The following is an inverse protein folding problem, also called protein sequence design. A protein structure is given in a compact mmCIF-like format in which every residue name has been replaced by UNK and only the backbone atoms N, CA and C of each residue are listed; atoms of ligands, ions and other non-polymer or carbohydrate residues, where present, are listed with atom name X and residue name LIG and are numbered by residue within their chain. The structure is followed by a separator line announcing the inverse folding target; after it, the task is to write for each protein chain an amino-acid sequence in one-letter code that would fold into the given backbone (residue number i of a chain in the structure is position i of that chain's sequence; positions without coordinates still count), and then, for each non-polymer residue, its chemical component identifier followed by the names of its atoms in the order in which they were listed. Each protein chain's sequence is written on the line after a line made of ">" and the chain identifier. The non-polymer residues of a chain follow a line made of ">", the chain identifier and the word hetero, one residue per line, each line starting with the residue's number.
data_IF_669801184368
#
_entry.id   IF_669801184368
#
_cell.length_a   1.000
_cell.length_b   1.000
_cell.length_c   1.000
_cell.angle_alpha   90.00
_cell.angle_beta   90.00
_cell.angle_gamma   90.00
#
_symmetry.space_group_name_H-M   'P 1'
#
loop_
_entity.id
_entity.type
_entity.pdbx_description
1 polymer ?
#
# COMPACT_ATOMS: atom_id res chain seq x y z
N UNK A 1 0.98 7.48 -0.94
CA UNK A 1 0.73 6.27 -1.62
C UNK A 1 1.92 6.43 -2.94
N UNK A 2 2.27 5.15 -3.29
CA UNK A 2 3.19 4.89 -4.06
C UNK A 2 2.72 4.48 -5.42
N UNK A 3 3.65 5.52 -6.59
CA UNK A 3 3.19 5.08 -7.75
C UNK A 3 3.45 3.96 -8.37
N UNK A 4 3.10 4.14 -9.86
CA UNK A 4 2.82 2.77 -10.96
C UNK A 4 4.42 3.06 -11.33
N UNK A 5 5.09 3.35 -11.14
CA UNK A 5 6.31 3.85 -11.77
C UNK A 5 7.43 3.15 -11.01
N UNK A 6 6.90 3.18 -9.79
CA UNK A 6 7.85 2.54 -8.90
C UNK A 6 7.45 1.74 -8.53
N UNK A 7 6.67 0.97 -8.44
CA UNK A 7 6.16 -0.32 -8.70
C UNK A 7 6.93 -1.22 -9.68
N UNK A 8 6.95 -0.37 -10.88
CA UNK A 8 7.44 -1.11 -12.36
C UNK A 8 8.55 -1.52 -11.80
N UNK A 9 9.71 -0.02 -11.60
CA UNK A 9 10.85 -0.13 -11.24
C UNK A 9 11.32 -1.44 -9.99
N UNK A 10 10.32 -1.40 -9.51
CA UNK A 10 11.03 -2.91 -8.26
C UNK A 10 10.88 -3.92 -9.07
N UNK A 11 9.96 -4.12 -9.83
CA UNK A 11 9.99 -4.98 -10.88
C UNK A 11 11.05 -5.56 -11.39
N UNK A 12 11.74 -4.33 -12.20
CA UNK A 12 12.63 -4.07 -13.04
C UNK A 12 13.70 -4.88 -12.01
N UNK A 13 14.58 -4.37 -10.91
CA UNK A 13 15.33 -4.54 -9.94
C UNK A 13 14.80 -6.05 -9.99
N UNK A 14 13.63 -6.46 -9.23
CA UNK A 14 13.30 -7.92 -8.72
C UNK A 14 13.96 -8.84 -10.24
N UNK A 15 13.21 -9.04 -11.17
CA UNK A 15 13.76 -9.17 -12.16
C UNK A 15 15.37 -9.41 -12.95
N UNK A 16 15.84 -7.81 -12.46
CA UNK A 16 17.40 -7.88 -12.90
C UNK A 16 18.06 -9.18 -12.18
N UNK A 17 18.13 -9.09 -10.52
CA UNK A 17 18.88 -9.77 -9.40
C UNK A 17 18.18 -11.35 -10.10
N UNK A 18 17.01 -11.90 -10.23
CA UNK A 18 17.24 -12.98 -10.95
C UNK A 18 18.31 -13.67 -11.85
N UNK A 19 18.25 -12.82 -12.74
CA UNK A 19 18.41 -13.37 -13.76
C UNK A 19 20.65 -13.23 -14.19
N UNK A 20 20.97 -11.64 -13.90
CA UNK A 20 22.05 -11.08 -14.03
C UNK A 20 22.89 -10.71 -11.95
N UNK A 21 21.96 -10.29 -11.15
CA UNK A 21 22.50 -9.74 -10.00
C UNK A 21 22.15 -8.12 -9.95
N UNK A 22 22.25 -7.74 -8.78
CA UNK A 22 22.35 -6.44 -8.96
C UNK A 22 23.50 -5.94 -8.10
N UNK A 23 23.92 -5.04 -9.13
CA UNK A 23 25.46 -3.99 -8.40
C UNK A 23 24.69 -3.10 -6.98
N UNK A 24 25.69 -2.82 -6.23
CA UNK A 24 25.59 -2.30 -5.08
C UNK A 24 24.73 -0.95 -4.69
N UNK A 25 24.40 -0.43 -6.56
CA UNK A 25 24.09 1.09 -6.47
C UNK A 25 22.52 1.08 -6.59
N UNK A 26 22.18 -0.38 -7.30
CA UNK A 26 20.82 -0.64 -7.30
C UNK A 26 20.02 -1.42 -6.34
N UNK A 27 21.26 -2.21 -5.63
CA UNK A 27 20.60 -2.61 -4.25
C UNK A 27 19.93 -1.65 -3.41
N UNK A 28 21.13 -0.69 -3.18
CA UNK A 28 20.50 0.13 -2.33
C UNK A 28 19.35 1.56 -2.93
N UNK A 29 18.94 1.29 -4.07
CA UNK A 29 17.58 1.97 -4.77
C UNK A 29 16.67 1.02 -4.11
N UNK A 30 16.95 -0.28 -5.11
CA UNK A 30 16.31 -1.45 -4.29
C UNK A 30 15.12 -1.00 -2.78
N UNK A 31 16.22 -0.95 -2.29
CA UNK A 31 15.90 -1.11 -0.34
C UNK A 31 15.25 -0.01 0.02
N UNK A 32 15.45 1.34 -1.01
CA UNK A 32 14.58 2.57 -0.81
C UNK A 32 13.44 2.47 -1.20
N UNK A 33 13.18 1.86 -2.50
CA UNK A 33 11.87 1.60 -2.87
C UNK A 33 11.10 0.62 -2.56
N UNK A 34 11.83 -0.46 -1.88
CA UNK A 34 10.71 -1.02 -1.04
C UNK A 34 10.50 -0.77 0.40
N UNK A 35 11.33 0.07 0.98
CA UNK A 35 10.80 0.80 2.40
C UNK A 35 9.54 1.50 2.03
N UNK A 36 9.84 1.99 0.69
CA UNK A 36 8.59 3.68 0.91
C UNK A 36 7.25 2.65 0.07
N UNK A 37 7.40 1.80 -0.55
CA UNK A 37 6.53 0.66 -0.50
C UNK A 37 5.52 0.41 0.37
N UNK A 38 6.47 -0.45 1.70
CA UNK A 38 6.10 -1.30 2.51
C UNK A 38 5.35 -0.16 4.03
N UNK A 39 6.46 0.83 3.65
CA UNK A 39 5.34 2.37 4.41
C UNK A 39 3.93 2.44 4.43
N UNK A 40 3.78 2.60 2.45
CA UNK A 40 2.75 2.89 2.19
C UNK A 40 1.48 2.00 2.52
N UNK A 41 2.14 0.58 2.16
CA UNK A 41 0.81 -0.65 2.37
C UNK A 41 0.77 -0.64 4.10
N UNK A 42 1.65 -0.60 4.82
CA UNK A 42 0.96 -0.51 6.05
C UNK A 42 -0.04 0.74 6.91
N UNK A 43 0.52 2.14 6.17
CA UNK A 43 -0.86 3.06 6.36
C UNK A 43 -2.13 2.14 5.60
N UNK A 44 -1.92 2.16 4.32
CA UNK A 44 -3.70 1.52 3.67
C UNK A 44 -3.97 0.47 4.75
N UNK A 45 -2.98 -0.52 4.91
CA UNK A 45 -3.72 -1.47 5.65
C UNK A 45 -4.14 -1.07 6.94
N UNK A 46 -3.02 -0.48 7.78
CA UNK A 46 -4.11 0.29 9.22
C UNK A 46 -5.37 0.72 8.74
N UNK A 47 -5.51 1.49 7.90
CA UNK A 47 -6.92 2.43 7.58
C UNK A 47 -8.22 0.78 7.39
N UNK A 48 -7.50 0.12 6.34
CA UNK A 48 -8.47 -0.56 5.99
C UNK A 48 -9.32 -1.35 7.28
N UNK A 49 -8.30 -1.99 8.43
CA UNK A 49 -8.12 -2.77 9.50
C UNK A 49 -9.14 -1.85 10.61
N UNK A 50 -9.02 -0.47 10.73
CA UNK A 50 -9.45 0.84 11.63
C UNK A 50 -11.04 1.03 10.93
N UNK A 51 -11.01 0.35 9.48
CA UNK A 51 -12.94 0.04 9.01
C UNK A 51 -12.94 -1.20 9.59
N UNK A 52 -13.16 -1.91 9.69
CA UNK A 52 -13.42 -3.77 10.08
C UNK A 52 -14.79 -3.37 11.66
N UNK A 53 -15.17 -3.52 11.40
CA UNK A 53 -16.44 -3.07 12.32
C UNK A 53 -16.87 -4.76 12.81
N UNK A 54 -16.51 -5.52 13.66
CA UNK A 54 -17.42 -6.62 14.43
C UNK A 54 -18.90 -6.61 14.48
N UNK A 55 -19.54 -7.39 13.26
CA UNK A 55 -20.73 -7.10 13.26
C UNK A 55 -21.45 -8.70 14.23
N UNK A 56 -22.23 -8.33 15.51
CA UNK A 56 -23.21 -9.36 15.75
C UNK A 56 -24.06 -10.17 14.89
N UNK A 57 -24.12 -11.60 14.61
CA UNK A 57 -24.64 -12.59 14.08
C UNK A 57 -25.83 -11.80 14.32
N UNK A 58 -26.82 -11.87 12.86
CA UNK A 58 -28.35 -11.03 12.68
C UNK A 58 -28.42 -9.85 13.06
N UNK A 59 -27.47 -9.04 13.39
CA UNK A 59 -27.71 -7.63 12.72
C UNK A 59 -26.92 -7.37 11.68
N UNK A 60 -27.94 -6.47 10.46
CA UNK A 60 -26.89 -5.98 9.94
C UNK A 60 -25.80 -4.60 10.13
N UNK A 61 -25.35 -4.65 9.64
CA UNK A 61 -24.30 -3.76 10.22
C UNK A 61 -25.02 -2.27 10.41
N UNK A 62 -24.79 -0.98 10.65
CA UNK A 62 -25.53 -0.15 10.81
C UNK A 62 -25.42 0.64 9.65
N UNK A 63 -26.35 1.08 8.86
CA UNK A 63 -26.26 1.64 7.53
C UNK A 63 -24.96 2.54 7.22
N UNK A 64 -24.41 2.87 7.19
CA UNK A 64 -23.07 3.44 7.29
C UNK A 64 -24.02 5.19 7.29
N UNK A 65 -23.90 5.82 7.91
CA UNK A 65 -24.43 7.07 7.90
C UNK A 65 -23.76 7.83 7.09
N UNK A 66 -23.51 8.21 5.82
CA UNK A 66 -22.71 8.86 5.18
C UNK A 66 -22.76 10.15 5.44
N UNK A 67 -21.90 10.56 6.07
CA UNK A 67 -21.49 12.10 6.92
C UNK A 67 -21.72 12.80 5.40
N UNK A 68 -22.66 13.69 5.29
CA UNK A 68 -22.45 14.75 4.51
C UNK A 68 -21.61 15.57 4.95
N UNK A 69 -20.02 15.67 4.23
CA UNK A 69 -19.27 16.40 4.91
C UNK A 69 -17.81 16.38 4.31
N UNK A 70 -17.86 16.61 2.44
CA UNK A 70 -17.05 17.25 2.30
C UNK A 70 -17.15 17.95 1.13
N UNK A 71 -17.78 19.24 1.34
CA UNK A 71 -17.67 20.28 0.40
C UNK A 71 -16.10 20.71 0.94
N UNK A 72 -15.16 21.28 0.08
CA UNK A 72 -14.31 21.92 -0.13
C UNK A 72 -13.82 22.22 -1.50
N UNK A 73 -14.67 23.52 -1.72
CA UNK A 73 -13.91 24.20 -3.03
C UNK A 73 -12.83 24.01 -3.78
#
# INVERSE_FOLDING_TARGET
>A
MITQEKIDRINQLAHKKKNEGLTEEEKQEQQLLYREYIDAFRENLKFQLDMIEVVEEGKQPPAAEKEKGFEKN
#
